data_IF_882251194817
#
_entry.id   IF_882251194817
#
_cell.length_a   1.000
_cell.length_b   1.000
_cell.length_c   1.000
_cell.angle_alpha   90.00
_cell.angle_beta   90.00
_cell.angle_gamma   90.00
#
_symmetry.space_group_name_H-M   'P 1'
#
loop_
_entity.id
_entity.type
_entity.pdbx_description
1 polymer ?
#
# COMPACT_ATOMS: atom_id res chain seq x y z
N UNK A 1 -2.05 -10.30 -2.39
CA UNK A 1 -1.40 -9.73 -1.08
C UNK A 1 -1.67 -10.58 -0.05
N UNK A 2 -0.74 -10.45 0.97
CA UNK A 2 -0.63 -10.88 2.12
C UNK A 2 -0.24 -10.62 3.44
N UNK A 3 -1.18 -9.63 4.75
CA UNK A 3 -0.39 -8.90 5.21
C UNK A 3 1.30 -9.59 5.98
N UNK A 4 2.23 -8.54 6.57
CA UNK A 4 3.51 -8.56 6.92
C UNK A 4 4.44 -9.25 5.86
N UNK A 5 4.17 -9.46 4.61
CA UNK A 5 4.44 -10.34 3.65
C UNK A 5 5.14 -8.84 3.17
N UNK A 6 6.51 -8.91 2.66
CA UNK A 6 7.32 -7.83 1.52
C UNK A 6 7.09 -7.78 0.04
N UNK A 7 7.08 -6.93 -0.27
CA UNK A 7 6.96 -6.80 -2.44
C UNK A 7 7.82 -5.75 -2.49
N UNK A 8 8.24 -5.70 -3.75
CA UNK A 8 9.10 -4.96 -4.20
C UNK A 8 8.06 -3.47 -5.26
N UNK A 9 8.45 -2.95 -5.53
CA UNK A 9 7.69 -1.52 -6.36
C UNK A 9 6.75 -2.19 -7.87
N UNK A 10 7.92 -3.05 -8.17
CA UNK A 10 7.40 -3.47 -9.64
C UNK A 10 6.31 -4.38 -9.07
N UNK A 11 6.23 -5.34 -8.33
CA UNK A 11 5.24 -6.24 -7.81
C UNK A 11 3.97 -5.93 -7.33
N UNK A 12 4.11 -4.45 -7.11
CA UNK A 12 3.00 -3.65 -6.70
C UNK A 12 2.29 -2.98 -7.83
N UNK A 13 3.27 -2.60 -8.72
CA UNK A 13 2.81 -1.82 -9.97
C UNK A 13 1.44 -3.12 -11.05
N UNK A 14 2.75 -4.18 -10.91
CA UNK A 14 2.21 -5.02 -12.37
C UNK A 14 1.04 -5.77 -11.30
N UNK A 15 0.45 -5.57 -10.16
CA UNK A 15 -0.97 -5.85 -9.62
C UNK A 15 -1.71 -4.64 -9.93
N UNK A 16 -1.65 -3.56 -10.68
CA UNK A 16 -2.56 -2.74 -11.27
C UNK A 16 -2.62 -1.43 -9.55
N UNK A 17 -1.88 -1.51 -8.84
CA UNK A 17 -2.10 -0.92 -7.58
C UNK A 17 -1.66 0.35 -7.96
N UNK A 18 -2.59 1.64 -7.69
CA UNK A 18 -2.24 3.13 -7.97
C UNK A 18 -1.89 3.63 -6.45
N UNK A 19 -0.55 4.37 -6.55
CA UNK A 19 0.03 5.15 -5.27
C UNK A 19 -1.07 6.22 -5.45
N UNK A 20 -1.31 6.19 -3.87
CA UNK A 20 -1.95 7.55 -3.38
C UNK A 20 -1.79 8.45 -2.66
N UNK A 21 -1.54 9.60 -2.85
CA UNK A 21 -0.25 10.93 -2.02
C UNK A 21 -0.95 11.26 -1.00
N UNK A 22 -0.54 10.56 0.33
CA UNK A 22 -1.24 10.56 1.71
C UNK A 22 0.40 12.07 1.90
N UNK A 23 0.11 13.25 2.54
CA UNK A 23 0.79 13.90 2.95
C UNK A 23 1.10 13.68 4.23
N UNK A 24 0.16 13.66 5.71
CA UNK A 24 0.32 12.98 6.84
C UNK A 24 0.30 12.18 7.33
N UNK A 25 0.35 10.98 6.61
CA UNK A 25 0.87 9.39 6.95
C UNK A 25 1.88 8.59 6.56
N UNK A 26 2.72 8.61 8.10
CA UNK A 26 3.82 7.47 7.50
C UNK A 26 4.11 6.01 6.62
N UNK A 27 2.84 5.92 5.55
CA UNK A 27 2.86 4.73 4.70
C UNK A 27 2.68 5.34 3.44
N UNK A 28 3.07 4.10 2.88
CA UNK A 28 2.80 4.44 1.21
C UNK A 28 1.41 3.58 1.21
N UNK A 29 0.80 4.75 0.67
CA UNK A 29 -1.07 4.08 0.06
C UNK A 29 -0.83 3.52 -1.24
N UNK A 30 -1.69 2.35 -1.21
CA UNK A 30 -1.87 2.15 -2.95
C UNK A 30 -3.44 1.90 -2.96
N UNK A 31 -3.98 1.83 -4.00
CA UNK A 31 -5.57 1.73 -4.28
C UNK A 31 -6.03 1.02 -5.43
N UNK A 32 -6.37 -0.65 -5.06
CA UNK A 32 -7.27 -1.00 -6.33
C UNK A 32 -8.50 -1.32 -6.58
N UNK A 33 -9.65 -0.88 -6.77
CA UNK A 33 -10.89 -0.44 -7.16
C UNK A 33 -11.62 -0.26 -5.39
N UNK A 34 -11.84 -0.75 -5.04
CA UNK A 34 -13.04 -0.74 -3.49
C UNK A 34 -12.07 -1.22 -2.61
N UNK A 35 -10.41 -1.37 -2.80
CA UNK A 35 -9.50 -1.46 -1.41
C UNK A 35 -8.53 -0.78 -1.94
N UNK A 36 -7.62 -0.28 -0.08
CA UNK A 36 -6.67 0.53 0.11
C UNK A 36 -6.36 -0.61 0.92
N UNK A 37 -4.54 -0.48 0.16
CA UNK A 37 -3.40 -1.34 0.65
C UNK A 37 -2.24 -0.06 1.73
N UNK A 38 -2.07 -0.45 2.97
CA UNK A 38 -0.78 0.21 3.33
C UNK A 38 0.45 -0.55 3.56
N UNK A 39 1.20 0.44 2.89
CA UNK A 39 2.44 -0.27 3.02
C UNK A 39 3.73 0.57 4.02
N UNK A 40 4.77 -0.15 4.81
CA UNK A 40 5.50 0.33 5.55
C UNK A 40 6.97 -0.18 4.72
N UNK A 41 7.36 0.83 4.27
CA UNK A 41 8.94 0.95 3.99
C UNK A 41 9.88 0.31 4.97
N UNK A 42 10.54 -0.91 4.36
CA UNK A 42 11.76 -0.71 4.84
C UNK A 42 12.79 0.32 5.20
N UNK A 43 13.96 -0.14 6.19
CA UNK A 43 14.73 0.87 6.00
C UNK A 43 15.92 1.72 4.78
N UNK A 44 15.93 0.20 3.94
CA UNK A 44 16.47 0.73 2.42
C UNK A 44 15.43 1.61 1.62
N UNK A 45 14.71 1.61 2.34
CA UNK A 45 13.23 1.97 0.83
C UNK A 45 13.40 1.43 -0.19
N UNK A 46 13.55 0.05 -0.23
CA UNK A 46 13.10 -0.93 -1.32
C UNK A 46 11.91 -2.09 -1.11
N UNK A 47 11.91 -2.15 -0.14
CA UNK A 47 10.93 -2.96 0.12
C UNK A 47 9.79 -2.31 0.62
N UNK A 48 8.13 -2.32 0.04
CA UNK A 48 7.11 -2.25 0.71
C UNK A 48 6.51 -3.61 2.08
N UNK A 49 6.55 -3.49 2.90
CA UNK A 49 5.80 -4.33 3.50
C UNK A 49 4.07 -4.30 3.65
N UNK A 50 3.34 -4.85 3.31
CA UNK A 50 1.87 -4.81 3.76
C UNK A 50 1.51 -4.94 5.16
N UNK A 51 0.86 -3.65 6.02
CA UNK A 51 0.67 -3.61 7.27
C UNK A 51 -0.74 -4.16 7.12
N UNK A 52 -1.48 -3.44 6.14
CA UNK A 52 -3.55 -3.37 6.37
C UNK A 52 -3.68 -3.34 5.02
N UNK A 53 -4.94 -3.70 5.15
CA UNK A 53 -5.58 -3.52 3.79
C UNK A 53 -7.42 -3.40 4.35
N UNK A 54 -7.95 -2.00 4.09
CA UNK A 54 -9.33 -1.99 4.58
C UNK A 54 -9.58 -1.36 3.29
N UNK A 55 -11.51 -1.38 3.10
CA UNK A 55 -12.38 -1.03 2.15
C UNK A 55 -12.19 0.46 2.29
N UNK A 56 -12.20 1.01 0.78
CA UNK A 56 -11.80 2.27 0.24
C UNK A 56 -12.83 3.03 1.02
N UNK A 57 -13.90 2.65 0.94
CA UNK A 57 -15.02 3.57 1.76
C UNK A 57 -14.76 3.45 3.15
N UNK A 58 -13.79 2.96 4.08
CA UNK A 58 -13.81 3.28 5.43
C UNK A 58 -12.01 4.28 5.32
N UNK A 59 -11.62 4.45 4.13
CA UNK A 59 -10.59 5.02 4.23
C UNK A 59 -11.16 6.68 3.82
N UNK A 60 -11.91 7.19 3.27
CA UNK A 60 -12.42 8.52 2.71
C UNK A 60 -13.29 8.63 3.83
N UNK A 61 -14.00 8.08 5.05
CA UNK A 61 -14.76 8.35 6.42
C UNK A 61 -14.34 8.59 7.28
#
# INVERSE_FOLDING_TARGET
MRINETYSKQQISALGLVEYPAKDIKARIFLNGTKVYFFELDNNQQNYRLYSIINRRSFFL
#
